data_IF_537412777921
#
_entry.id   IF_537412777921
#
_cell.length_a   1.000
_cell.length_b   1.000
_cell.length_c   1.000
_cell.angle_alpha   90.00
_cell.angle_beta   90.00
_cell.angle_gamma   90.00
#
_symmetry.space_group_name_H-M   'P 1'
#
loop_
_entity.id
_entity.type
_entity.pdbx_description
1 polymer ?
#
# COMPACT_ATOMS: atom_id res chain seq x y z
N UNK A 1 -1.75 3.13 25.49
CA UNK A 1 -2.85 2.18 25.70
C UNK A 1 -2.12 0.75 24.98
N UNK A 2 -2.09 0.58 24.32
CA UNK A 2 -0.80 -0.94 24.33
C UNK A 2 -0.18 -1.56 25.51
N UNK A 3 -0.02 -0.93 26.26
CA UNK A 3 0.99 -1.19 27.60
C UNK A 3 -0.11 -1.58 28.57
N UNK A 4 -0.99 -0.69 29.03
CA UNK A 4 -2.09 -1.31 30.06
C UNK A 4 -3.11 -2.62 29.55
N UNK A 5 -3.14 -2.59 28.26
CA UNK A 5 -4.21 -3.89 27.55
C UNK A 5 -3.28 -5.04 27.91
N UNK A 6 -2.05 -4.92 27.43
CA UNK A 6 -0.94 -6.14 27.85
C UNK A 6 -0.78 -6.43 29.40
N UNK A 7 -0.40 -5.36 29.91
CA UNK A 7 -0.47 -5.73 31.46
C UNK A 7 -1.54 -6.19 31.95
N UNK A 8 -2.93 -6.04 31.43
CA UNK A 8 -4.34 -6.37 32.05
C UNK A 8 -4.50 -7.97 31.53
N UNK A 9 -3.96 -8.10 30.16
CA UNK A 9 -3.60 -9.53 29.73
C UNK A 9 -2.49 -10.58 30.37
N UNK A 10 -1.68 -9.90 30.96
CA UNK A 10 -0.70 -10.64 31.62
C UNK A 10 -1.57 -10.91 33.36
N UNK A 11 -1.95 -10.08 33.77
CA UNK A 11 -2.56 -10.39 35.13
C UNK A 11 -3.59 -11.57 34.93
N UNK A 12 -4.20 -11.72 33.54
CA UNK A 12 -5.70 -12.79 33.37
C UNK A 12 -4.67 -14.03 33.05
N UNK A 13 -3.59 -14.01 32.93
CA UNK A 13 -2.94 -15.19 31.97
C UNK A 13 -2.15 -15.50 33.66
N UNK A 14 -1.79 -14.99 34.59
CA UNK A 14 -1.39 -15.29 35.22
C UNK A 14 -2.64 -15.62 36.88
N UNK A 15 -3.52 -15.69 36.33
CA UNK A 15 -5.12 -16.23 37.30
C UNK A 15 -5.14 -14.87 38.45
N UNK A 16 -4.76 -13.58 38.15
CA UNK A 16 -4.67 -12.59 39.31
C UNK A 16 -5.77 -12.11 39.29
N UNK A 17 -7.01 -11.96 38.28
CA UNK A 17 -7.88 -11.80 37.93
C UNK A 17 -8.78 -12.51 37.81
N UNK A 18 -9.88 -13.15 38.54
CA UNK A 18 -11.07 -13.67 38.00
C UNK A 18 -11.90 -13.57 36.91
N UNK A 19 -11.82 -14.81 36.48
CA UNK A 19 -12.58 -14.78 34.96
C UNK A 19 -14.00 -13.81 35.03
N UNK A 20 -14.57 -13.83 36.11
CA UNK A 20 -15.81 -12.90 36.79
C UNK A 20 -16.00 -11.44 36.79
N UNK A 21 -14.55 -11.03 37.07
CA UNK A 21 -14.08 -9.78 37.27
C UNK A 21 -13.09 -9.17 36.07
N UNK A 22 -13.33 -9.25 34.95
CA UNK A 22 -12.00 -9.63 33.81
C UNK A 22 -13.19 -8.12 33.33
N UNK A 23 -14.42 -8.25 33.01
CA UNK A 23 -15.30 -7.33 32.92
C UNK A 23 -15.07 -5.75 33.39
N UNK A 24 -15.54 -5.90 35.17
CA UNK A 24 -14.82 -4.93 35.99
C UNK A 24 -13.70 -4.40 35.52
N UNK A 25 -12.41 -5.03 35.56
CA UNK A 25 -11.21 -4.90 35.46
C UNK A 25 -10.43 -4.26 34.12
N UNK A 26 -11.61 -4.47 32.92
CA UNK A 26 -11.32 -3.88 31.46
C UNK A 26 -12.09 -2.41 31.10
N UNK A 27 -13.06 -2.04 32.16
CA UNK A 27 -13.85 -0.99 32.29
C UNK A 27 -13.28 0.04 33.59
N UNK A 28 -12.41 -0.50 34.55
CA UNK A 28 -11.27 0.23 35.87
C UNK A 28 -10.19 0.75 34.91
N UNK A 29 -9.61 -0.04 33.82
CA UNK A 29 -8.68 -0.02 32.96
C UNK A 29 -8.99 1.49 31.74
N UNK A 30 -9.81 1.31 31.92
CA UNK A 30 -10.76 2.19 30.58
C UNK A 30 -10.05 1.79 29.27
N UNK A 31 -10.60 0.48 29.11
CA UNK A 31 -9.92 -0.10 27.35
C UNK A 31 -10.86 0.07 26.60
N UNK A 32 -12.22 0.44 27.06
CA UNK A 32 -13.46 0.68 26.48
C UNK A 32 -13.30 2.47 25.97
N UNK A 33 -13.83 3.01 24.76
CA UNK A 33 -13.82 4.32 24.40
C UNK A 33 -14.75 4.53 25.42
N UNK A 34 -14.55 5.92 25.34
CA UNK A 34 -15.64 6.74 26.10
C UNK A 34 -16.53 7.36 25.30
N UNK A 35 -18.11 8.04 25.79
CA UNK A 35 -18.56 8.45 24.78
C UNK A 35 -18.03 9.84 23.51
N UNK A 36 -17.11 10.60 24.16
CA UNK A 36 -16.78 11.84 23.67
C UNK A 36 -15.53 11.33 22.76
N UNK A 37 -14.88 9.56 23.04
CA UNK A 37 -13.86 9.10 21.72
C UNK A 37 -14.64 8.84 20.51
N UNK A 38 -15.77 8.05 20.91
CA UNK A 38 -16.99 8.04 19.62
C UNK A 38 -17.44 9.03 18.72
N UNK A 39 -17.73 10.04 19.55
CA UNK A 39 -18.12 11.16 19.41
C UNK A 39 -17.24 12.17 18.41
N UNK A 40 -15.68 11.46 18.57
CA UNK A 40 -14.48 12.56 17.51
C UNK A 40 -13.85 11.12 16.40
N UNK A 41 -14.71 9.93 16.59
CA UNK A 41 -14.62 8.70 15.55
C UNK A 41 -15.34 9.23 14.58
N UNK A 42 -16.55 9.55 15.30
CA UNK A 42 -17.88 9.43 13.96
C UNK A 42 -17.66 10.69 13.00
N UNK A 43 -17.03 11.75 14.11
CA UNK A 43 -16.68 13.73 13.23
C UNK A 43 -16.01 13.15 12.30
N UNK A 44 -14.89 12.44 12.43
CA UNK A 44 -13.75 12.20 11.33
C UNK A 44 -14.70 11.40 10.26
N UNK A 45 -14.80 10.68 10.38
CA UNK A 45 -15.49 9.59 9.69
C UNK A 45 -16.34 10.20 8.83
N UNK A 46 -17.35 10.82 9.33
CA UNK A 46 -18.24 11.93 8.99
C UNK A 46 -17.28 13.04 7.75
N UNK A 47 -16.28 13.36 8.39
CA UNK A 47 -15.83 14.21 7.48
C UNK A 47 -14.92 13.80 6.61
N UNK A 48 -14.80 12.82 6.52
CA UNK A 48 -13.60 11.95 5.39
C UNK A 48 -14.69 11.99 4.30
N UNK A 49 -16.00 11.16 4.85
CA UNK A 49 -16.99 10.41 4.12
C UNK A 49 -17.25 11.82 3.53
N UNK A 50 -18.35 12.36 3.84
CA UNK A 50 -18.22 13.69 3.30
C UNK A 50 -17.73 14.59 2.41
N UNK A 51 -15.97 14.94 2.89
CA UNK A 51 -15.66 15.32 1.58
C UNK A 51 -15.26 14.62 0.39
N UNK A 52 -14.82 13.39 0.67
CA UNK A 52 -15.18 11.79 -0.05
C UNK A 52 -16.54 12.18 -1.18
N UNK A 53 -17.45 12.62 -0.60
CA UNK A 53 -18.91 12.15 -1.27
C UNK A 53 -19.15 13.16 -2.08
N UNK A 54 -18.48 14.81 -1.59
CA UNK A 54 -18.54 15.67 -2.43
C UNK A 54 -17.60 15.50 -3.84
N UNK A 55 -16.03 14.91 -3.47
CA UNK A 55 -15.64 15.35 -5.06
C UNK A 55 -16.01 14.23 -5.63
N UNK A 56 -16.60 12.90 -5.48
CA UNK A 56 -17.16 11.64 -6.30
C UNK A 56 -18.35 12.47 -6.71
N UNK A 57 -19.32 13.36 -6.01
CA UNK A 57 -20.34 13.83 -6.17
C UNK A 57 -20.30 14.84 -7.98
N UNK A 58 -19.17 15.50 -7.38
CA UNK A 58 -18.67 16.55 -8.70
C UNK A 58 -18.64 15.43 -10.08
N UNK A 59 -17.94 14.61 -9.72
CA UNK A 59 -17.37 13.37 -10.85
C UNK A 59 -18.62 13.21 -11.46
N UNK A 60 -19.60 12.59 -10.42
CA UNK A 60 -21.20 11.69 -11.04
C UNK A 60 -22.03 12.64 -11.85
N UNK A 61 -22.21 13.70 -10.79
CA UNK A 61 -23.08 14.78 -11.29
C UNK A 61 -22.51 15.49 -13.35
N UNK A 62 -21.35 15.81 -13.42
CA UNK A 62 -20.57 15.64 -14.79
C UNK A 62 -21.16 14.63 -15.25
N UNK A 63 -20.87 13.32 -15.12
CA UNK A 63 -21.12 12.05 -15.78
C UNK A 63 -22.80 11.72 -16.43
N UNK A 64 -23.74 12.48 -15.14
CA UNK A 64 -25.11 12.01 -14.93
C UNK A 64 -25.66 12.87 -16.79
N UNK A 65 -24.99 14.12 -15.92
CA UNK A 65 -25.75 15.41 -16.69
C UNK A 65 -25.20 15.74 -18.36
N UNK A 66 -23.99 14.89 -18.56
CA UNK A 66 -23.23 14.99 -20.02
C UNK A 66 -24.21 15.58 -20.57
N UNK A 67 -25.05 15.24 -21.06
CA UNK A 67 -25.39 15.22 -22.49
C UNK A 67 -25.83 16.47 -22.53
N UNK A 68 -26.77 17.08 -21.41
CA UNK A 68 -27.35 18.38 -21.07
C UNK A 68 -26.17 19.53 -20.59
N UNK A 69 -24.88 19.31 -20.25
CA UNK A 69 -24.18 20.44 -19.69
C UNK A 69 -23.16 21.00 -20.83
N UNK A 70 -23.01 21.96 -21.26
CA UNK A 70 -22.37 22.53 -22.20
C UNK A 70 -20.88 22.35 -21.62
N UNK A 71 -19.96 22.95 -22.55
CA UNK A 71 -18.39 22.32 -22.39
C UNK A 71 -17.81 23.31 -21.21
N UNK A 72 -18.46 24.99 -21.04
CA UNK A 72 -17.94 25.43 -19.97
C UNK A 72 -18.73 24.93 -18.68
N UNK A 73 -19.51 24.79 -18.77
CA UNK A 73 -20.20 24.28 -17.17
C UNK A 73 -19.44 23.30 -16.46
N UNK A 74 -19.53 21.78 -17.18
CA UNK A 74 -18.20 21.05 -17.02
C UNK A 74 -17.31 21.23 -16.23
N UNK A 75 -16.30 22.07 -17.13
CA UNK A 75 -15.25 22.45 -16.52
C UNK A 75 -15.56 23.13 -15.44
N UNK A 76 -16.60 23.95 -15.55
CA UNK A 76 -16.43 25.42 -14.33
C UNK A 76 -17.02 24.75 -13.25
N UNK A 77 -17.67 24.12 -12.97
CA UNK A 77 -18.10 22.77 -11.99
C UNK A 77 -16.59 22.41 -11.36
N UNK A 78 -15.89 21.25 -12.11
CA UNK A 78 -14.72 20.92 -11.63
C UNK A 78 -13.89 21.53 -10.90
N UNK A 79 -13.67 22.89 -11.94
CA UNK A 79 -12.38 24.06 -11.17
C UNK A 79 -13.21 24.60 -10.39
N UNK A 80 -14.33 24.83 -10.03
CA UNK A 80 -14.50 25.93 -9.23
C UNK A 80 -14.66 24.78 -7.37
N UNK A 81 -15.06 23.78 -7.69
CA UNK A 81 -14.83 22.54 -6.60
C UNK A 81 -13.28 22.58 -6.23
N UNK A 82 -12.59 22.62 -6.82
CA UNK A 82 -11.33 22.69 -6.44
C UNK A 82 -10.47 23.98 -6.52
N UNK A 83 -11.08 24.74 -6.69
CA UNK A 83 -10.82 25.97 -6.21
C UNK A 83 -11.30 26.47 -4.76
N UNK A 84 -12.18 25.90 -4.32
CA UNK A 84 -13.29 25.57 -3.43
C UNK A 84 -12.08 25.09 -2.41
N UNK A 85 -11.72 23.82 -2.82
CA UNK A 85 -10.72 22.56 -2.17
C UNK A 85 -9.46 23.49 -1.83
N UNK A 86 -8.68 23.96 -2.64
CA UNK A 86 -7.70 24.51 -2.33
C UNK A 86 -7.72 26.15 -1.16
N UNK A 87 -8.91 26.63 -1.65
CA UNK A 87 -9.30 27.54 -0.62
C UNK A 87 -9.02 27.46 0.63
N UNK A 88 -9.85 26.04 1.42
CA UNK A 88 -9.95 25.46 2.44
C UNK A 88 -8.27 25.54 2.36
N UNK A 89 -7.82 25.06 2.17
CA UNK A 89 -6.34 24.65 2.50
C UNK A 89 -5.73 26.10 2.49
N UNK A 90 -5.76 27.27 1.71
CA UNK A 90 -5.00 28.24 2.26
C UNK A 90 -5.45 29.22 3.31
N UNK A 91 -6.24 29.05 3.44
CA UNK A 91 -7.33 29.80 4.86
C UNK A 91 -6.90 30.25 6.23
N UNK A 92 -5.65 29.04 5.93
CA UNK A 92 -5.30 28.94 7.28
C UNK A 92 -6.00 28.95 8.98
N UNK A 93 -6.96 28.91 8.89
CA UNK A 93 -7.91 28.77 10.06
C UNK A 93 -8.44 27.32 9.98
N UNK A 94 -8.51 26.74 8.96
CA UNK A 94 -8.88 25.46 8.84
C UNK A 94 -7.67 24.49 9.93
N UNK A 95 -8.90 23.50 10.46
CA UNK A 95 -8.28 22.30 10.96
C UNK A 95 -7.87 21.39 10.46
N UNK A 96 -6.43 20.69 10.87
CA UNK A 96 -5.41 20.18 9.99
C UNK A 96 -6.02 18.59 9.38
N UNK A 97 -7.66 18.16 10.10
CA UNK A 97 -7.83 17.19 8.88
C UNK A 97 -8.81 17.54 8.44
N UNK A 98 -9.51 19.20 8.61
CA UNK A 98 -10.22 19.22 7.46
C UNK A 98 -9.03 20.02 5.88
N UNK A 99 -7.71 20.25 6.12
CA UNK A 99 -7.02 20.63 5.15
C UNK A 99 -6.57 19.33 4.61
N UNK A 100 -6.76 18.10 5.56
CA UNK A 100 -6.18 16.68 4.91
C UNK A 100 -7.10 16.23 3.90
N UNK A 101 -8.73 16.06 4.42
CA UNK A 101 -9.24 16.01 3.63
C UNK A 101 -9.56 17.11 2.03
N UNK A 102 -9.63 18.46 2.20
CA UNK A 102 -9.09 19.20 1.51
C UNK A 102 -8.27 18.77 0.61
N UNK A 103 -7.10 18.71 0.57
CA UNK A 103 -5.97 18.02 -0.38
C UNK A 103 -5.86 16.91 -1.07
N UNK A 104 -6.92 15.76 -0.30
CA UNK A 104 -7.50 14.82 -1.02
C UNK A 104 -8.27 14.91 -1.77
N UNK A 105 -9.46 15.70 -1.50
CA UNK A 105 -10.56 16.20 -2.53
C UNK A 105 -10.02 17.15 -3.82
N UNK A 106 -8.94 17.96 -3.79
CA UNK A 106 -8.13 18.35 -4.79
C UNK A 106 -7.53 17.52 -5.60
N UNK A 107 -6.55 16.16 -4.92
CA UNK A 107 -5.92 15.33 -5.45
C UNK A 107 -6.92 14.94 -6.48
N UNK A 108 -7.56 14.25 -6.32
CA UNK A 108 -9.05 13.65 -6.76
C UNK A 108 -9.17 14.27 -8.19
N UNK A 109 -9.57 15.63 -7.97
CA UNK A 109 -10.50 16.56 -8.93
C UNK A 109 -9.72 17.18 -9.53
N UNK A 110 -8.32 17.23 -9.67
CA UNK A 110 -7.16 17.20 -10.74
C UNK A 110 -7.56 15.97 -11.42
N UNK A 111 -7.55 14.96 -11.44
CA UNK A 111 -7.55 13.69 -12.25
C UNK A 111 -8.72 13.50 -12.85
N UNK A 112 -9.88 14.02 -12.23
CA UNK A 112 -11.56 14.16 -12.52
C UNK A 112 -11.34 15.40 -13.72
N UNK A 113 -10.58 16.70 -13.66
CA UNK A 113 -10.67 17.43 -14.01
C UNK A 113 -9.43 16.54 -15.92
N UNK A 114 -8.77 16.17 -15.48
CA UNK A 114 -7.62 15.52 -16.88
C UNK A 114 -8.63 14.21 -17.90
N UNK A 115 -9.23 13.81 -17.02
CA UNK A 115 -10.45 12.53 -17.27
C UNK A 115 -11.38 13.07 -18.15
N UNK A 116 -12.18 14.81 -17.26
CA UNK A 116 -12.86 15.52 -18.51
C UNK A 116 -12.04 16.14 -19.63
N UNK A 117 -11.02 16.64 -19.46
CA UNK A 117 -10.14 16.99 -20.86
C UNK A 117 -10.12 16.04 -21.64
N UNK A 118 -9.50 14.62 -21.31
CA UNK A 118 -9.41 13.79 -22.53
C UNK A 118 -10.95 13.50 -23.16
N UNK A 119 -11.79 13.26 -22.31
CA UNK A 119 -13.29 12.80 -22.82
C UNK A 119 -13.80 13.86 -23.59
N UNK A 120 -14.14 15.00 -23.63
CA UNK A 120 -14.29 16.75 -24.44
C UNK A 120 -13.63 17.08 -25.56
N UNK A 121 -12.45 16.97 -25.28
CA UNK A 121 -11.53 16.64 -26.47
C UNK A 121 -10.95 15.80 -27.23
N UNK A 122 -11.45 14.56 -27.26
CA UNK A 122 -11.22 13.36 -27.91
C UNK A 122 -9.91 13.24 -27.96
N UNK A 123 -8.67 13.69 -27.14
CA UNK A 123 -7.34 14.00 -27.62
C UNK A 123 -6.52 12.47 -27.74
N UNK A 124 -7.62 11.49 -27.57
CA UNK A 124 -6.79 9.90 -27.97
C UNK A 124 -5.85 9.44 -27.28
N UNK A 125 -5.28 9.86 -26.34
CA UNK A 125 -4.30 9.76 -25.16
C UNK A 125 -4.44 8.50 -24.33
N UNK A 126 -3.53 7.74 -24.45
CA UNK A 126 -3.13 6.54 -24.08
C UNK A 126 -3.30 7.20 -22.52
N UNK A 127 -3.97 5.64 -21.40
CA UNK A 127 -4.42 6.03 -20.32
C UNK A 127 -3.24 6.16 -19.56
N UNK A 128 -2.00 5.57 -19.64
CA UNK A 128 -1.15 5.92 -18.90
C UNK A 128 -0.42 7.36 -18.96
N UNK A 129 -0.55 8.07 -19.67
CA UNK A 129 -0.37 9.59 -19.94
C UNK A 129 -1.32 10.27 -18.80
N UNK A 130 -2.68 9.72 -18.95
CA UNK A 130 -3.53 10.97 -17.90
C UNK A 130 -2.85 10.81 -16.57
N UNK A 131 -2.89 9.33 -15.83
CA UNK A 131 -2.25 9.04 -14.67
C UNK A 131 -0.79 9.82 -14.46
N UNK A 132 -0.09 9.64 -15.50
CA UNK A 132 1.47 10.13 -14.96
C UNK A 132 1.50 11.52 -15.12
N UNK A 133 0.85 12.14 -15.84
CA UNK A 133 0.79 13.32 -15.73
C UNK A 133 -0.47 13.82 -14.46
N UNK A 134 -1.08 13.41 -13.91
CA UNK A 134 -1.57 13.54 -12.80
C UNK A 134 -0.89 13.88 -12.06
N UNK A 135 0.18 12.31 -11.73
CA UNK A 135 1.28 12.16 -10.48
C UNK A 135 2.17 13.21 -10.64
N UNK A 136 2.21 13.81 -12.03
CA UNK A 136 3.06 15.02 -12.08
C UNK A 136 2.67 16.32 -11.22
N UNK A 137 1.21 16.27 -11.53
CA UNK A 137 0.89 17.61 -11.36
C UNK A 137 0.40 18.00 -10.05
N UNK A 138 0.23 17.12 -9.08
CA UNK A 138 -0.01 16.88 -7.65
C UNK A 138 1.23 16.56 -7.17
N UNK A 139 2.22 16.20 -7.38
CA UNK A 139 3.42 16.05 -6.73
C UNK A 139 3.63 17.33 -5.45
N UNK A 140 3.76 18.44 -5.78
CA UNK A 140 4.13 19.94 -4.94
C UNK A 140 2.93 19.71 -3.96
N UNK A 141 1.65 19.31 -4.13
CA UNK A 141 0.36 19.41 -3.03
C UNK A 141 0.94 18.29 -2.31
N UNK A 142 1.51 17.15 -2.21
CA UNK A 142 1.58 15.34 -1.65
C UNK A 142 3.06 16.06 -1.04
N UNK A 143 3.56 16.81 -1.38
CA UNK A 143 4.93 16.61 -0.81
C UNK A 143 4.57 18.06 -0.06
N UNK A 144 3.77 19.08 0.52
CA UNK A 144 3.60 20.13 1.02
C UNK A 144 2.57 19.36 2.12
N UNK A 145 1.45 18.47 1.61
CA UNK A 145 0.56 17.84 2.88
C UNK A 145 1.40 17.53 3.81
N UNK A 146 2.54 16.74 3.34
CA UNK A 146 3.42 15.75 4.51
C UNK A 146 2.00 14.73 5.00
N UNK A 147 1.12 14.34 4.68
CA UNK A 147 0.45 13.37 4.74
C UNK A 147 0.21 12.10 4.19
N UNK A 148 0.86 11.22 5.16
CA UNK A 148 1.06 9.72 4.71
C UNK A 148 0.04 9.15 3.66
N UNK A 149 -1.42 9.33 3.97
CA UNK A 149 -2.11 8.56 2.65
C UNK A 149 -2.23 9.44 1.14
N UNK A 150 -1.53 10.70 1.28
CA UNK A 150 -1.70 10.67 -0.09
C UNK A 150 -0.30 10.92 -0.93
N UNK A 151 0.41 10.56 0.39
CA UNK A 151 2.21 9.92 -0.29
C UNK A 151 1.83 8.69 -0.90
N UNK A 152 0.78 7.66 -0.20
CA UNK A 152 0.54 6.39 -0.70
C UNK A 152 -0.35 6.20 -2.13
N UNK A 153 -1.25 7.00 -1.90
CA UNK A 153 -1.84 7.41 -3.31
C UNK A 153 -1.51 7.44 -3.88
N UNK A 154 -0.63 8.69 -4.22
CA UNK A 154 0.69 9.44 -5.72
C UNK A 154 1.65 8.31 -6.09
N UNK A 155 1.98 7.73 -5.17
CA UNK A 155 3.23 6.13 -5.24
C UNK A 155 1.85 5.44 -5.93
N UNK A 156 1.07 4.82 -5.35
CA UNK A 156 0.12 3.88 -6.45
C UNK A 156 -0.63 4.58 -7.68
N UNK A 157 -0.96 5.78 -7.53
CA UNK A 157 -0.94 6.48 -8.92
C UNK A 157 0.52 6.50 -10.43
N UNK A 158 1.41 6.89 -9.22
CA UNK A 158 2.82 6.52 -10.54
C UNK A 158 2.98 5.06 -10.60
N UNK A 159 2.68 4.04 -9.77
CA UNK A 159 2.78 2.33 -10.02
C UNK A 159 1.96 2.37 -11.23
N UNK A 160 0.30 2.88 -11.40
CA UNK A 160 -0.52 2.55 -12.33
C UNK A 160 -0.19 3.09 -13.59
N UNK A 161 0.35 4.12 -13.64
CA UNK A 161 0.93 5.19 -14.66
C UNK A 161 2.09 3.58 -15.64
N UNK A 162 2.78 3.05 -15.01
CA UNK A 162 3.95 2.91 -14.99
C UNK A 162 3.63 1.33 -15.99
N UNK A 163 2.03 0.59 -15.02
CA UNK A 163 1.88 -0.40 -15.75
C UNK A 163 1.20 -0.09 -16.57
N UNK A 164 0.45 0.88 -17.00
CA UNK A 164 -0.17 0.92 -17.78
C UNK A 164 0.86 1.25 -19.32
N UNK A 165 1.74 2.21 -18.99
CA UNK A 165 2.71 2.59 -19.95
C UNK A 165 2.97 1.08 -20.94
N UNK A 166 3.29 0.58 -20.14
CA UNK A 166 4.54 -1.06 -20.22
C UNK A 166 2.93 -1.95 -20.99
N UNK A 167 2.23 -1.87 -20.53
CA UNK A 167 0.98 -2.67 -21.26
C UNK A 167 0.48 -1.79 -22.44
N UNK A 168 0.53 -1.01 -22.94
CA UNK A 168 0.39 -0.51 -24.16
C UNK A 168 1.80 -0.29 -24.78
N UNK A 169 3.00 -0.23 -24.34
CA UNK A 169 4.09 0.12 -25.56
C UNK A 169 5.21 -0.93 -25.31
N UNK A 170 4.98 -1.83 -24.92
CA UNK A 170 5.76 -3.04 -24.03
C UNK A 170 7.21 -2.34 -24.12
N UNK A 171 6.87 -1.56 -23.28
CA UNK A 171 8.09 -1.17 -22.43
C UNK A 171 9.05 -0.79 -23.63
N UNK A 172 9.62 0.73 -23.53
CA UNK A 172 11.21 1.10 -24.38
C UNK A 172 12.06 0.20 -23.95
N UNK A 173 12.22 -0.84 -23.05
CA UNK A 173 12.83 -1.86 -22.45
C UNK A 173 12.58 -3.36 -23.43
N UNK A 174 11.18 -2.97 -23.47
CA UNK A 174 11.57 -4.80 -24.76
C UNK A 174 12.08 -5.24 -25.58
N UNK A 175 13.32 -4.62 -25.75
CA UNK A 175 14.22 -4.97 -26.76
C UNK A 175 15.44 -5.67 -25.62
N UNK A 176 15.38 -5.41 -24.39
CA UNK A 176 16.49 -6.31 -23.80
C UNK A 176 15.78 -7.24 -22.46
N UNK A 177 14.60 -6.75 -22.22
CA UNK A 177 13.98 -7.67 -21.44
C UNK A 177 12.28 -7.86 -21.95
N UNK A 178 11.79 -9.29 -21.48
CA UNK A 178 10.79 -9.73 -22.07
C UNK A 178 9.88 -8.10 -21.40
N UNK A 179 8.95 -7.92 -22.02
CA UNK A 179 7.69 -6.64 -21.65
C UNK A 179 7.19 -6.78 -20.63
N UNK A 180 7.05 -8.04 -19.71
CA UNK A 180 6.43 -8.41 -18.70
C UNK A 180 8.07 -7.93 -17.67
N UNK A 181 9.15 -8.72 -17.44
CA UNK A 181 10.49 -8.30 -16.01
C UNK A 181 10.38 -7.06 -16.27
N UNK A 182 10.66 -5.70 -17.54
CA UNK A 182 10.99 -4.47 -17.14
C UNK A 182 9.84 -3.57 -16.59
N UNK A 183 8.58 -3.78 -16.53
CA UNK A 183 7.97 -3.25 -15.80
C UNK A 183 8.02 -3.55 -14.23
N UNK A 184 8.02 -4.32 -14.27
CA UNK A 184 7.90 -5.35 -12.65
C UNK A 184 9.03 -4.71 -12.02
N UNK A 185 10.47 -4.96 -12.91
CA UNK A 185 11.46 -3.85 -12.30
C UNK A 185 11.51 -2.43 -11.98
N UNK A 186 10.66 -1.95 -12.54
CA UNK A 186 10.77 -0.18 -12.83
C UNK A 186 10.13 -0.35 -11.73
N UNK A 187 9.03 -1.24 -11.28
CA UNK A 187 8.26 -0.87 -10.43
C UNK A 187 8.78 -1.52 -8.97
N UNK A 188 9.69 -2.83 -9.02
CA UNK A 188 10.37 -2.22 -7.89
C UNK A 188 11.69 -1.49 -7.36
N UNK A 189 12.22 -1.28 -8.37
CA UNK A 189 13.10 0.16 -8.31
C UNK A 189 12.24 2.14 -7.80
N UNK A 190 11.10 1.60 -8.10
CA UNK A 190 10.69 3.36 -7.77
C UNK A 190 10.38 2.94 -6.44
N UNK A 191 9.38 1.37 -5.57
CA UNK A 191 9.12 1.74 -4.40
C UNK A 191 10.05 0.90 -3.39
N UNK A 192 11.56 0.49 -3.89
CA UNK A 192 12.10 0.62 -3.06
C UNK A 192 13.23 2.14 -2.87
N UNK A 193 12.78 2.85 -3.80
CA UNK A 193 13.74 4.18 -3.97
C UNK A 193 12.56 5.16 -2.59
N UNK A 194 10.95 5.08 -3.26
CA UNK A 194 10.49 5.49 -2.02
C UNK A 194 10.66 5.15 -0.77
N UNK A 195 10.75 3.55 -0.35
CA UNK A 195 10.88 2.79 0.38
C UNK A 195 12.23 3.72 1.28
N UNK A 196 13.35 3.64 0.88
CA UNK A 196 14.91 4.28 1.41
C UNK A 196 14.43 6.00 1.51
N UNK A 197 13.75 6.47 0.37
CA UNK A 197 13.58 8.01 0.88
C UNK A 197 12.44 8.49 2.08
N UNK A 198 11.98 7.63 2.14
CA UNK A 198 10.49 7.41 3.15
C UNK A 198 11.33 7.39 4.27
N UNK A 199 11.88 6.22 4.84
CA UNK A 199 13.04 5.60 6.02
C UNK A 199 14.02 7.03 6.00
N UNK A 200 14.44 7.37 5.06
CA UNK A 200 15.58 8.53 5.28
C UNK A 200 14.63 9.90 6.13
N UNK A 201 13.55 10.46 5.74
CA UNK A 201 12.63 11.01 5.98
C UNK A 201 12.29 11.01 7.49
N UNK A 202 11.91 9.56 7.54
CA UNK A 202 11.55 9.57 9.13
C UNK A 202 11.82 10.00 10.07
N UNK A 203 13.56 8.89 9.76
CA UNK A 203 14.57 8.96 10.55
C UNK A 203 14.94 10.75 10.64
N UNK A 204 15.05 11.44 9.73
CA UNK A 204 15.87 13.05 9.39
C UNK A 204 14.89 14.05 10.32
N UNK A 205 13.63 14.17 9.54
CA UNK A 205 12.59 14.66 9.57
C UNK A 205 11.12 14.54 9.88
N UNK A 206 11.24 13.50 11.44
CA UNK A 206 10.09 13.13 11.81
C UNK A 206 8.94 12.95 10.74
N UNK A 207 9.03 12.27 9.69
CA UNK A 207 7.81 11.81 9.29
C UNK A 207 6.65 10.76 9.40
N UNK A 208 6.17 10.63 9.85
CA UNK A 208 5.16 10.41 10.23
C UNK A 208 4.69 9.21 9.40
N UNK A 209 4.57 7.38 10.11
CA UNK A 209 3.95 6.77 8.81
C UNK A 209 4.74 5.27 9.11
N UNK A 210 4.55 4.75 10.16
CA UNK A 210 4.81 3.20 10.06
C UNK A 210 4.25 2.60 9.37
N UNK A 211 2.94 2.66 9.12
CA UNK A 211 1.54 1.76 8.44
C UNK A 211 2.63 2.60 6.88
N UNK A 212 2.83 3.15 6.55
CA UNK A 212 2.78 3.85 5.22
C UNK A 212 4.22 3.21 4.28
N UNK A 213 5.20 2.77 5.33
CA UNK A 213 7.00 2.11 5.12
C UNK A 213 6.20 0.60 5.02
N UNK A 214 5.34 0.24 5.78
CA UNK A 214 5.08 -1.00 5.35
C UNK A 214 4.17 -1.22 4.57
N UNK A 215 3.16 -0.42 3.67
CA UNK A 215 2.73 -0.60 2.68
C UNK A 215 3.54 -0.49 1.65
N UNK A 216 4.71 0.33 1.74
CA UNK A 216 6.03 0.65 0.68
C UNK A 216 6.72 -0.52 0.16
N UNK A 217 6.40 -1.32 1.23
CA UNK A 217 7.72 -2.55 1.67
C UNK A 217 6.50 -4.02 0.12
N UNK A 218 5.16 -3.67 0.91
CA UNK A 218 4.89 -4.38 0.05
C UNK A 218 4.59 -3.94 -1.43
N UNK A 219 4.30 -2.30 -2.10
CA UNK A 219 4.52 -2.10 -2.95
C UNK A 219 6.06 -2.63 -3.84
N UNK A 220 7.12 -2.47 -3.27
CA UNK A 220 8.14 -3.53 -3.84
C UNK A 220 8.71 -4.97 -3.34
N UNK A 221 8.04 -5.38 -2.54
CA UNK A 221 8.09 -6.86 -2.24
C UNK A 221 7.15 -7.71 -3.09
N UNK A 222 5.97 -7.51 -3.23
CA UNK A 222 5.12 -8.05 -4.48
C UNK A 222 5.59 -8.06 -5.57
N UNK A 223 6.39 -7.47 -6.33
CA UNK A 223 6.32 -7.02 -7.76
C UNK A 223 8.04 -8.11 -7.23
N UNK A 224 8.39 -7.83 -6.53
CA UNK A 224 10.05 -8.73 -6.66
C UNK A 224 10.01 -10.30 -6.37
N UNK A 225 8.73 -10.79 -5.88
CA UNK A 225 8.31 -11.74 -5.84
C UNK A 225 7.70 -12.73 -6.81
N UNK A 226 6.73 -11.81 -7.57
CA UNK A 226 6.75 -12.24 -8.80
C UNK A 226 7.17 -12.16 -10.02
N UNK A 227 8.48 -11.16 -10.31
CA UNK A 227 9.88 -11.75 -10.98
C UNK A 227 9.79 -12.90 -10.42
N UNK A 228 10.64 -13.57 -9.43
CA UNK A 228 11.16 -14.54 -9.08
C UNK A 228 10.30 -15.63 -9.64
N UNK A 229 9.36 -15.76 -9.29
CA UNK A 229 8.24 -17.22 -9.71
C UNK A 229 8.03 -16.96 -11.06
N UNK A 230 8.04 -15.67 -12.08
CA UNK A 230 7.81 -15.90 -13.66
C UNK A 230 9.16 -16.19 -13.96
N UNK A 231 10.44 -16.04 -13.45
CA UNK A 231 11.79 -16.60 -13.66
C UNK A 231 11.69 -18.17 -13.00
N UNK A 232 10.81 -18.83 -12.27
CA UNK A 232 10.93 -20.15 -11.83
C UNK A 232 9.86 -20.48 -12.68
N UNK A 233 8.97 -20.03 -13.12
CA UNK A 233 8.04 -20.81 -14.49
C UNK A 233 8.54 -20.85 -15.79
N UNK A 234 10.10 -20.32 -16.21
CA UNK A 234 10.24 -20.44 -17.51
C UNK A 234 11.01 -21.61 -17.79
N UNK A 235 10.52 -21.88 -19.18
CA UNK A 235 11.18 -23.46 -19.65
C UNK A 235 12.87 -23.66 -19.76
N UNK A 236 13.36 -22.58 -19.51
CA UNK A 236 14.71 -22.49 -19.79
C UNK A 236 15.15 -22.03 -18.83
N UNK A 237 16.26 -22.35 -17.65
CA UNK A 237 16.88 -21.47 -16.67
C UNK A 237 18.04 -20.93 -17.54
N UNK A 238 17.96 -19.87 -18.03
CA UNK A 238 19.00 -19.00 -18.15
C UNK A 238 19.54 -18.03 -17.12
N UNK A 239 20.55 -17.53 -16.70
CA UNK A 239 20.80 -16.48 -15.58
C UNK A 239 20.02 -15.32 -16.08
N UNK A 240 19.60 -14.88 -15.24
CA UNK A 240 18.27 -13.94 -14.77
C UNK A 240 19.20 -13.10 -13.62
N UNK A 241 19.14 -11.65 -13.98
CA UNK A 241 19.18 -10.73 -12.61
C UNK A 241 18.11 -10.91 -11.62
N UNK A 242 17.62 -11.12 -11.28
CA UNK A 242 16.66 -11.48 -10.41
C UNK A 242 16.85 -13.05 -9.41
N UNK A 243 17.92 -13.56 -9.77
CA UNK A 243 18.66 -14.82 -9.12
C UNK A 243 19.51 -14.58 -8.03
N UNK A 244 20.02 -13.28 -8.35
CA UNK A 244 21.24 -12.41 -7.83
C UNK A 244 19.87 -11.59 -6.89
N UNK A 245 19.60 -10.52 -7.13
CA UNK A 245 18.45 -9.07 -6.28
C UNK A 245 17.67 -9.76 -5.87
N UNK A 246 17.11 -11.00 -6.11
CA UNK A 246 15.83 -11.35 -5.02
C UNK A 246 16.73 -12.06 -3.55
N UNK A 247 18.05 -13.03 -3.46
CA UNK A 247 18.46 -13.21 -2.45
C UNK A 247 19.45 -12.01 -1.91
N UNK A 248 19.61 -11.40 -2.38
CA UNK A 248 20.40 -9.57 -1.95
C UNK A 248 18.76 -9.01 -1.29
N UNK A 249 17.92 -8.61 -1.61
CA UNK A 249 16.84 -8.09 -1.22
C UNK A 249 16.46 -8.56 -0.06
N UNK A 250 16.43 -10.22 -0.01
CA UNK A 250 16.00 -10.82 1.33
C UNK A 250 16.92 -10.79 2.33
N UNK A 251 18.16 -10.99 2.40
CA UNK A 251 19.09 -10.42 2.87
C UNK A 251 19.34 -9.11 3.57
N UNK A 252 19.02 -8.14 2.76
CA UNK A 252 18.77 -6.62 3.16
C UNK A 252 17.27 -6.42 4.08
N UNK A 253 16.40 -7.17 3.74
CA UNK A 253 15.10 -6.92 4.63
C UNK A 253 15.41 -7.84 6.06
N UNK A 254 15.99 -9.17 5.74
CA UNK A 254 16.31 -9.59 7.02
C UNK A 254 17.29 -8.99 8.01
N UNK A 255 18.33 -7.99 7.02
CA UNK A 255 19.67 -7.49 7.92
C UNK A 255 19.25 -6.18 8.85
N UNK A 256 18.18 -5.53 7.85
CA UNK A 256 17.63 -4.06 8.33
C UNK A 256 16.51 -4.26 9.34
N UNK A 257 15.51 -5.05 8.97
CA UNK A 257 14.46 -5.37 9.82
C UNK A 257 14.29 -6.53 11.15
N UNK A 258 15.77 -7.29 11.24
CA UNK A 258 16.03 -8.04 12.36
C UNK A 258 17.02 -7.43 13.24
N UNK A 259 17.99 -6.78 12.75
CA UNK A 259 19.28 -6.40 13.83
C UNK A 259 18.92 -4.82 14.05
N UNK A 260 18.94 -4.12 13.05
CA UNK A 260 18.30 -2.33 12.82
C UNK A 260 17.07 -1.85 13.76
N UNK A 261 16.25 -2.71 12.96
CA UNK A 261 14.72 -2.69 13.48
C UNK A 261 13.78 -3.29 13.44
N UNK A 262 12.93 -3.82 14.41
CA UNK A 262 12.75 -5.08 14.87
C UNK A 262 11.29 -4.86 14.05
N UNK A 263 10.93 -5.24 13.02
CA UNK A 263 9.26 -5.31 12.48
C UNK A 263 8.90 -6.55 11.99
N UNK A 264 7.85 -7.07 12.53
CA UNK A 264 7.79 -8.64 12.41
C UNK A 264 6.55 -8.49 10.92
N UNK A 265 5.78 -7.04 10.56
CA UNK A 265 5.59 -7.30 9.40
C UNK A 265 6.33 -7.59 8.24
N UNK A 266 7.54 -6.86 8.15
CA UNK A 266 8.27 -6.45 7.35
C UNK A 266 8.78 -8.15 7.09
N UNK A 267 9.22 -8.81 8.18
CA UNK A 267 9.61 -9.95 8.68
C UNK A 267 8.99 -10.94 7.96
N UNK A 268 7.65 -10.94 7.81
CA UNK A 268 6.51 -11.66 7.70
C UNK A 268 6.35 -11.58 6.23
N UNK A 269 6.26 -10.46 5.73
CA UNK A 269 6.39 -10.47 3.92
C UNK A 269 7.44 -11.64 3.47
N UNK A 270 8.76 -11.22 4.38
CA UNK A 270 9.37 -12.07 3.98
C UNK A 270 9.89 -13.33 3.30
N UNK A 271 8.87 -13.91 4.73
CA UNK A 271 8.54 -15.51 4.56
C UNK A 271 7.46 -16.02 3.68
N UNK A 272 6.76 -15.17 3.43
CA UNK A 272 5.14 -15.32 2.59
C UNK A 272 5.84 -15.55 1.20
N UNK A 273 6.90 -14.73 0.72
CA UNK A 273 7.62 -14.71 -0.29
C UNK A 273 8.53 -15.56 -0.64
N UNK A 274 9.08 -16.33 0.57
CA UNK A 274 10.08 -17.37 0.63
C UNK A 274 9.26 -18.95 0.47
N UNK A 275 8.14 -18.92 1.50
CA UNK A 275 7.09 -19.67 1.00
C UNK A 275 6.68 -19.76 -0.18
N UNK A 276 5.99 -18.93 -0.63
CA UNK A 276 5.66 -18.43 -2.18
C UNK A 276 6.68 -19.18 -3.63
N UNK A 277 7.71 -18.96 -3.41
CA UNK A 277 8.78 -19.47 -4.39
C UNK A 277 9.25 -20.41 -4.12
N UNK A 278 9.40 -21.23 -3.28
CA UNK A 278 9.66 -22.55 -2.62
C UNK A 278 8.69 -24.07 -2.94
N UNK A 279 7.29 -22.86 -2.54
CA UNK A 279 5.88 -23.90 -2.92
C UNK A 279 6.26 -23.85 -4.72
N UNK A 280 6.24 -22.84 -5.52
CA UNK A 280 6.35 -23.16 -6.97
C UNK A 280 7.66 -24.03 -7.38
N UNK A 281 8.95 -23.52 -7.10
CA UNK A 281 9.69 -24.67 -6.83
C UNK A 281 9.62 -26.13 -6.74
N UNK A 282 8.83 -26.51 -5.95
CA UNK A 282 8.44 -27.75 -5.79
C UNK A 282 7.42 -28.22 -6.28
N UNK A 283 6.43 -27.62 -6.82
CA UNK A 283 5.44 -27.83 -8.14
C UNK A 283 6.32 -27.95 -9.43
N UNK A 284 7.39 -27.17 -9.83
CA UNK A 284 7.96 -27.32 -10.64
C UNK A 284 8.93 -29.13 -10.83
N UNK A 285 9.35 -29.13 -9.66
CA UNK A 285 10.20 -30.10 -9.67
C UNK A 285 9.39 -31.27 -9.33
N UNK A 286 8.41 -31.35 -8.69
CA UNK A 286 7.70 -32.56 -8.12
C UNK A 286 6.44 -33.11 -8.99
N UNK A 287 6.03 -32.28 -9.53
CA UNK A 287 5.44 -32.15 -11.13
C UNK A 287 4.81 -32.42 -12.22
N UNK A 288 6.47 -32.20 -12.72
CA UNK A 288 6.75 -32.21 -14.33
C UNK A 288 6.42 -33.74 -14.87
N UNK A 289 6.93 -34.92 -14.15
CA UNK A 289 6.53 -36.19 -14.57
C UNK A 289 5.18 -36.67 -15.01
N UNK A 290 4.34 -36.89 -13.54
CA UNK A 290 2.92 -36.95 -13.38
C UNK A 290 2.28 -36.28 -12.33
N UNK A 291 0.56 -36.63 -12.51
CA UNK A 291 -0.11 -35.92 -11.40
C UNK A 291 -0.25 -36.67 -11.08
N UNK A 292 -0.28 -36.97 -9.44
CA UNK A 292 -0.62 -37.78 -8.51
C UNK A 292 -1.19 -36.80 -7.08
N UNK A 293 -2.30 -37.59 -6.48
CA UNK A 293 -2.93 -37.17 -5.24
C UNK A 293 -1.91 -37.22 -4.25
N UNK A 294 -1.05 -37.93 -4.39
CA UNK A 294 0.49 -37.83 -3.43
C UNK A 294 0.77 -36.73 -3.11
N UNK A 295 1.08 -36.07 -4.51
CA UNK A 295 2.12 -34.69 -4.64
C UNK A 295 1.26 -33.23 -4.44
N UNK A 296 0.26 -33.50 -4.07
CA UNK A 296 -0.97 -32.33 -3.68
C UNK A 296 -0.45 -32.69 -1.97
N UNK A 297 -0.50 -33.92 -1.78
CA UNK A 297 -0.72 -33.81 -0.38
C UNK A 297 1.10 -33.60 0.66
N UNK A 298 2.15 -34.02 -0.01
CA UNK A 298 3.16 -33.40 -0.08
C UNK A 298 3.49 -32.29 0.10
N UNK A 299 2.90 -31.41 -1.06
CA UNK A 299 2.94 -29.97 -1.28
C UNK A 299 2.29 -29.11 0.00
N UNK A 300 1.08 -29.50 -0.01
CA UNK A 300 0.22 -29.11 1.00
C UNK A 300 0.85 -29.35 2.71
N UNK A 301 1.40 -30.45 2.84
CA UNK A 301 2.80 -30.95 4.12
C UNK A 301 3.69 -29.94 4.17
N UNK A 302 4.22 -29.56 2.92
CA UNK A 302 5.36 -29.05 2.62
C UNK A 302 4.98 -27.02 3.24
N UNK A 303 3.91 -26.58 2.56
CA UNK A 303 3.45 -25.66 3.09
C UNK A 303 2.97 -25.12 4.45
N UNK A 304 2.38 -26.32 4.75
CA UNK A 304 1.90 -26.17 6.39
C UNK A 304 2.90 -25.97 7.18
N UNK A 305 4.17 -27.26 7.10
CA UNK A 305 5.32 -26.68 7.66
C UNK A 305 6.08 -25.59 7.60
N UNK A 306 5.98 -24.82 6.02
CA UNK A 306 6.84 -23.84 6.33
C UNK A 306 5.99 -22.70 7.22
N UNK A 307 4.71 -22.84 7.12
CA UNK A 307 4.08 -21.71 7.64
C UNK A 307 4.17 -22.03 8.87
N UNK A 308 3.41 -22.93 9.47
CA UNK A 308 4.03 -23.16 11.37
C UNK A 308 5.37 -22.99 11.67
N UNK A 309 6.73 -23.22 10.97
CA UNK A 309 8.17 -22.46 11.50
C UNK A 309 7.81 -21.39 11.52
N UNK A 310 7.23 -20.64 10.35
CA UNK A 310 7.32 -19.08 9.76
C UNK A 310 6.78 -18.54 11.21
N UNK A 311 5.69 -19.07 11.55
CA UNK A 311 4.85 -18.21 12.76
C UNK A 311 5.52 -18.36 14.19
N UNK A 312 6.17 -19.67 13.99
CA UNK A 312 6.75 -20.26 15.30
C UNK A 312 8.20 -19.06 15.95
N UNK A 313 8.92 -19.10 14.34
CA UNK A 313 9.92 -18.13 14.61
C UNK A 313 9.55 -16.70 15.00
N UNK A 314 8.82 -16.24 14.01
CA UNK A 314 8.61 -14.77 14.54
C UNK A 314 7.77 -14.65 16.06
N UNK A 315 6.54 -15.70 16.20
CA UNK A 315 6.68 -15.60 17.82
C UNK A 315 7.23 -15.67 18.68
N UNK A 316 8.64 -16.36 18.45
CA UNK A 316 10.04 -16.58 19.47
C UNK A 316 10.40 -14.63 19.32
N UNK A 317 11.03 -14.32 18.13
CA UNK A 317 11.00 -13.08 17.85
C UNK A 317 10.04 -11.99 18.91
N UNK A 318 9.12 -11.88 18.73
CA UNK A 318 8.16 -11.02 19.13
C UNK A 318 8.44 -11.15 20.64
N UNK A 319 8.51 -12.78 21.67
CA UNK A 319 8.76 -12.33 23.05
C UNK A 319 10.45 -12.00 22.94
N UNK A 320 11.37 -11.89 22.06
CA UNK A 320 12.65 -11.53 22.88
C UNK A 320 12.45 -10.21 22.93
N UNK A 321 11.33 -9.32 22.46
CA UNK A 321 11.26 -7.96 22.47
C UNK A 321 10.20 -7.79 23.68
N UNK A 322 9.49 -9.03 24.43
CA UNK A 322 8.54 -8.37 24.77
C UNK A 322 9.03 -8.50 26.48
N UNK A 323 9.54 -7.68 27.21
CA UNK A 323 10.06 -7.95 28.91
C UNK A 323 9.54 -8.60 29.51
#
# INVERSE_FOLDING_TARGET
MTTKRRDLVSLIERGAIPPEQVALATEVAGLHPGPRAWAMLIDRLLLWLGGLALAFGVLFFVAYNWVEMGRLSRFGLVQAALLLAVGIVLWGRASTMLVRVALTAAFLLVGVLLALFGQVYQTGADPWQLFFLWAVLVLPWVWVARFDVLWVAWLGLLNLAIWLYASTWGGFLGNMLTASDAVLWGIVFINITAQVVWEWGAQQRGWPGRWAICLLALGGGVPMTLLMMEWVTRESYVFAPIMVAYPVWLAALYGVYRHWRLELFMLAGGCVSVITVVTLLLVRHVFWESWHAESLLLLAGAVFAMGALAVAWLKRLNAEVAP
#
